data_IF_225713128976
#
_entry.id   IF_225713128976
#
_cell.length_a   1.000
_cell.length_b   1.000
_cell.length_c   1.000
_cell.angle_alpha   90.00
_cell.angle_beta   90.00
_cell.angle_gamma   90.00
#
_symmetry.space_group_name_H-M   'P 1'
#
loop_
_entity.id
_entity.type
_entity.pdbx_description
1 polymer ?
#
# COMPACT_ATOMS: atom_id res chain seq x y z
N UNK A 1 2.57 -21.92 1.58
CA UNK A 1 3.79 -21.56 0.97
C UNK A 1 2.98 -20.31 -0.20
N UNK A 2 3.98 -18.81 0.12
CA UNK A 2 4.08 -18.36 -0.98
C UNK A 2 4.83 -18.67 -2.15
N UNK A 3 3.81 -18.28 -3.49
CA UNK A 3 4.64 -18.91 -4.80
C UNK A 3 5.07 -17.37 -5.21
N UNK A 4 6.61 -17.55 -5.73
CA UNK A 4 7.68 -17.05 -6.72
C UNK A 4 6.29 -16.93 -7.79
N UNK A 5 5.64 -15.15 -7.91
CA UNK A 5 4.86 -15.34 -9.43
C UNK A 5 5.83 -15.00 -10.43
N UNK A 6 5.85 -15.07 -11.79
CA UNK A 6 6.86 -14.63 -12.98
C UNK A 6 6.70 -13.13 -12.88
N UNK A 7 7.59 -13.08 -13.36
CA UNK A 7 7.40 -10.95 -13.58
C UNK A 7 8.24 -10.07 -13.06
N UNK A 8 8.93 -9.45 -12.97
CA UNK A 8 10.14 -8.68 -12.33
C UNK A 8 9.95 -8.28 -11.11
N UNK A 9 8.39 -7.70 -11.56
CA UNK A 9 7.98 -6.73 -10.06
C UNK A 9 7.52 -7.75 -9.18
N UNK A 10 7.00 -8.90 -9.79
CA UNK A 10 6.36 -9.91 -8.55
C UNK A 10 7.56 -10.59 -7.84
N UNK A 11 8.63 -10.62 -8.54
CA UNK A 11 10.23 -11.16 -7.92
C UNK A 11 11.21 -10.42 -7.19
N UNK A 12 11.15 -9.14 -7.07
CA UNK A 12 11.24 -8.24 -6.50
C UNK A 12 10.38 -8.16 -4.82
N UNK A 13 8.91 -7.82 -5.25
CA UNK A 13 8.09 -8.33 -4.00
C UNK A 13 8.25 -9.45 -3.35
N UNK A 14 8.39 -11.00 -4.00
CA UNK A 14 8.67 -11.92 -3.36
C UNK A 14 10.27 -11.72 -2.43
N UNK A 15 11.39 -11.62 -3.09
CA UNK A 15 12.11 -11.55 -2.78
C UNK A 15 12.91 -10.20 -1.19
N UNK A 16 11.60 -9.80 -1.24
CA UNK A 16 11.59 -8.41 0.09
C UNK A 16 10.83 -8.82 0.69
N UNK A 17 9.94 -9.47 1.10
CA UNK A 17 9.18 -9.94 2.03
C UNK A 17 8.72 -11.35 1.97
N UNK A 18 9.22 -12.19 1.35
CA UNK A 18 8.74 -13.77 1.95
C UNK A 18 10.40 -14.09 2.66
N UNK A 19 10.16 -14.99 3.25
CA UNK A 19 11.46 -15.62 3.90
C UNK A 19 11.14 -16.80 4.28
N UNK A 20 12.05 -17.99 4.50
CA UNK A 20 12.08 -19.50 4.44
C UNK A 20 11.20 -20.01 3.70
N UNK A 21 11.82 -19.70 1.94
CA UNK A 21 11.66 -20.20 1.16
C UNK A 21 9.87 -19.90 1.22
N UNK A 22 9.44 -19.07 0.92
CA UNK A 22 8.36 -18.35 1.39
C UNK A 22 7.01 -19.63 2.03
N UNK A 23 8.30 -19.82 3.63
CA UNK A 23 6.86 -20.26 4.49
C UNK A 23 6.53 -19.54 4.91
N UNK A 24 7.23 -17.81 5.33
CA UNK A 24 6.40 -17.03 5.88
C UNK A 24 6.12 -15.24 5.22
N UNK A 25 5.69 -15.00 5.71
CA UNK A 25 5.41 -13.43 5.06
C UNK A 25 6.03 -12.59 6.19
N UNK A 26 7.06 -11.42 5.62
CA UNK A 26 7.81 -10.34 6.51
C UNK A 26 6.84 -8.77 5.97
N UNK A 27 6.53 -8.38 6.75
CA UNK A 27 5.97 -6.79 6.35
C UNK A 27 7.22 -6.32 6.82
N UNK A 28 7.88 -5.35 5.75
CA UNK A 28 8.67 -4.29 5.68
C UNK A 28 8.10 -3.06 6.35
N UNK A 29 9.06 -2.15 7.15
CA UNK A 29 8.90 -0.90 8.04
C UNK A 29 9.09 0.32 7.17
N UNK A 30 8.73 1.73 7.43
CA UNK A 30 8.94 2.26 6.23
C UNK A 30 9.68 2.30 5.35
N UNK A 31 10.86 2.40 5.60
CA UNK A 31 12.48 2.22 4.80
C UNK A 31 11.91 1.29 3.94
N UNK A 32 11.96 -0.23 4.41
CA UNK A 32 12.11 -1.42 3.85
C UNK A 32 10.95 -1.02 2.23
N UNK A 33 9.91 -0.54 3.00
CA UNK A 33 9.19 0.30 1.72
C UNK A 33 9.41 0.62 0.89
N UNK A 34 10.11 1.97 1.37
CA UNK A 34 10.93 3.05 0.10
C UNK A 34 11.63 2.02 -0.60
N UNK A 35 12.27 1.32 -0.37
CA UNK A 35 13.58 0.85 -0.56
C UNK A 35 12.62 -0.10 -1.64
N UNK A 36 11.76 -1.41 -1.63
CA UNK A 36 10.86 -1.64 -2.21
C UNK A 36 10.24 -1.05 -3.41
N UNK A 37 9.91 0.19 -3.32
CA UNK A 37 8.78 1.03 -3.98
C UNK A 37 10.25 1.53 -5.24
N UNK A 38 11.68 2.07 -4.73
CA UNK A 38 12.82 2.19 -5.68
C UNK A 38 13.22 1.23 -6.30
N UNK A 39 13.27 -0.41 -6.00
CA UNK A 39 13.33 -1.09 -6.99
C UNK A 39 12.57 -1.47 -8.23
N UNK A 40 11.02 -1.41 -7.66
CA UNK A 40 9.94 -1.70 -8.34
C UNK A 40 10.26 -0.42 -9.31
N UNK A 41 9.99 1.10 -8.95
CA UNK A 41 10.52 2.19 -10.04
C UNK A 41 11.94 2.31 -10.68
N UNK A 42 13.02 1.53 -10.55
CA UNK A 42 14.12 1.54 -11.32
C UNK A 42 13.64 0.07 -12.23
N UNK A 43 13.02 -0.96 -11.76
CA UNK A 43 12.65 -1.80 -12.59
C UNK A 43 12.02 -1.82 -14.10
N UNK A 44 11.60 -0.22 -14.41
CA UNK A 44 11.12 -0.26 -15.54
C UNK A 44 9.68 -1.30 -16.93
N UNK A 45 9.30 -1.75 -15.45
CA UNK A 45 8.23 -2.88 -15.62
C UNK A 45 6.82 -2.55 -14.92
N UNK A 46 5.58 -3.13 -15.35
CA UNK A 46 4.67 -3.09 -15.09
C UNK A 46 4.12 -4.39 -14.49
N UNK A 47 3.40 -4.31 -14.03
CA UNK A 47 2.80 -5.78 -13.11
C UNK A 47 0.95 -5.64 -13.09
N UNK A 48 0.02 -6.62 -13.36
CA UNK A 48 -1.41 -6.84 -13.25
C UNK A 48 -1.76 -5.58 -12.16
N UNK A 49 -1.34 -5.52 -11.31
CA UNK A 49 -1.72 -4.98 -10.00
C UNK A 49 -0.54 -5.16 -9.34
N UNK A 50 -0.41 -4.46 -7.85
CA UNK A 50 0.19 -3.67 -6.70
C UNK A 50 -0.28 -3.02 -5.09
N UNK A 51 -0.36 -4.05 -4.28
CA UNK A 51 -1.15 -3.87 -3.35
C UNK A 51 -0.56 -3.50 -1.99
N UNK A 52 -0.38 -2.08 -1.50
CA UNK A 52 0.21 -1.87 -0.42
C UNK A 52 -0.94 -1.69 0.73
N UNK A 53 -0.91 -2.50 1.96
CA UNK A 53 -2.26 -2.40 2.86
C UNK A 53 -1.15 -1.93 3.84
N UNK A 54 -1.50 -0.54 5.12
CA UNK A 54 -0.63 -0.26 5.86
C UNK A 54 -0.98 -0.96 7.37
N UNK A 55 -0.28 -1.12 8.36
CA UNK A 55 -0.24 -1.46 9.34
C UNK A 55 0.30 -0.91 11.13
N UNK A 56 -0.15 -0.75 12.07
CA UNK A 56 0.33 -0.29 12.87
C UNK A 56 0.74 -1.25 13.90
N UNK A 57 1.52 -1.61 14.68
CA UNK A 57 1.63 -2.45 15.72
C UNK A 57 2.49 -1.74 16.87
N UNK A 58 1.93 -2.61 17.98
CA UNK A 58 2.05 -1.53 19.45
C UNK A 58 2.46 -3.20 20.11
N UNK A 59 4.00 -3.65 20.43
CA UNK A 59 4.66 -4.61 20.96
C UNK A 59 4.30 -4.48 22.48
N UNK A 60 4.06 -3.24 23.32
CA UNK A 60 3.84 -3.09 24.69
C UNK A 60 2.00 -3.43 24.71
N UNK A 61 1.66 -3.08 23.74
CA UNK A 61 0.08 -3.27 24.16
C UNK A 61 -0.29 -4.61 23.48
N UNK A 62 0.12 -5.82 23.18
CA UNK A 62 0.29 -6.43 21.97
C UNK A 62 -0.84 -6.28 21.18
N UNK A 63 -1.08 -4.89 20.55
CA UNK A 63 -2.02 -4.57 19.90
C UNK A 63 -2.14 -4.70 17.97
N UNK A 64 -2.66 -4.35 17.11
CA UNK A 64 -2.24 -4.38 15.97
C UNK A 64 -3.47 -3.11 15.23
N UNK A 65 -3.49 -2.45 14.34
CA UNK A 65 -4.58 -1.78 13.96
C UNK A 65 -4.39 -2.42 12.07
N UNK A 66 -4.74 -2.65 11.59
CA UNK A 66 -5.01 -3.17 9.53
C UNK A 66 -5.68 -1.25 9.32
N UNK A 67 -5.25 -1.01 8.00
CA UNK A 67 -5.58 0.31 7.53
C UNK A 67 -6.40 0.05 6.33
N UNK A 68 -7.17 -1.06 6.03
CA UNK A 68 -7.42 -1.56 4.57
C UNK A 68 -8.06 0.22 3.92
N UNK A 69 -8.92 0.81 4.63
CA UNK A 69 -9.00 2.21 4.15
C UNK A 69 -8.12 3.10 3.52
N UNK A 70 -6.87 3.38 3.76
CA UNK A 70 -5.22 3.67 3.23
C UNK A 70 -4.77 2.58 2.85
N UNK A 71 -5.26 1.50 2.31
CA UNK A 71 -4.23 0.90 0.94
C UNK A 71 -4.29 1.00 0.04
N UNK A 72 -3.05 1.29 -0.79
CA UNK A 72 -2.81 1.59 -1.92
C UNK A 72 -2.88 0.70 -3.20
N UNK A 73 -3.51 0.72 -4.01
CA UNK A 73 -4.15 -0.61 -5.36
C UNK A 73 -3.63 0.52 -6.65
N UNK A 74 -2.75 -0.25 -7.20
CA UNK A 74 -2.38 -0.12 -8.15
C UNK A 74 -3.07 -0.97 -9.43
N UNK A 75 -3.50 -0.73 -10.33
CA UNK A 75 -4.11 -1.91 -11.57
C UNK A 75 -3.75 -1.56 -12.75
N UNK A 76 -3.18 -2.41 -13.25
CA UNK A 76 -2.87 -2.13 -14.88
C UNK A 76 -4.08 -3.08 -15.77
N UNK A 77 -4.89 -2.23 -16.82
CA UNK A 77 -6.13 -2.68 -17.48
C UNK A 77 -5.80 -2.53 -19.12
N UNK A 78 -6.21 -3.17 -19.59
CA UNK A 78 -5.97 -2.99 -21.20
C UNK A 78 -6.61 -1.87 -21.70
N UNK A 79 -7.43 -0.93 -21.46
CA UNK A 79 -7.72 0.60 -21.79
C UNK A 79 -8.57 0.98 -20.76
N UNK A 80 -8.21 2.18 -20.52
CA UNK A 80 -8.71 3.63 -19.68
C UNK A 80 -8.86 4.42 -20.12
N UNK A 81 -10.11 5.26 -19.83
CA UNK A 81 -10.13 6.52 -19.91
C UNK A 81 -10.67 7.28 -18.56
N UNK A 82 -11.20 8.72 -18.81
CA UNK A 82 -10.88 9.20 -17.76
C UNK A 82 -12.42 9.48 -16.93
N UNK A 83 -12.93 8.60 -17.62
CA UNK A 83 -14.83 8.43 -17.08
C UNK A 83 -14.58 7.03 -16.27
N UNK A 84 -13.84 6.15 -16.52
CA UNK A 84 -13.44 4.53 -16.27
C UNK A 84 -12.67 5.30 -15.02
N UNK A 85 -11.40 5.75 -14.97
CA UNK A 85 -10.94 6.18 -13.74
C UNK A 85 -11.78 6.85 -12.95
N UNK A 86 -12.67 7.80 -13.07
CA UNK A 86 -13.32 8.48 -11.87
C UNK A 86 -14.79 7.70 -11.61
N UNK A 87 -15.08 6.86 -12.39
CA UNK A 87 -15.63 5.86 -11.71
C UNK A 87 -14.87 4.93 -11.00
N UNK A 88 -14.08 4.30 -11.22
CA UNK A 88 -13.26 3.36 -10.37
C UNK A 88 -12.90 4.19 -9.33
N UNK A 89 -12.39 5.58 -9.07
CA UNK A 89 -12.14 5.51 -7.51
C UNK A 89 -13.18 6.39 -6.61
N UNK A 90 -14.22 6.44 -7.29
CA UNK A 90 -15.63 6.72 -6.70
C UNK A 90 -16.06 5.45 -6.12
N UNK A 91 -16.18 4.36 -6.58
CA UNK A 91 -16.43 3.06 -5.97
C UNK A 91 -15.21 2.55 -5.51
N UNK A 92 -14.41 3.12 -5.03
CA UNK A 92 -13.29 2.19 -4.35
C UNK A 92 -13.36 3.24 -2.70
N UNK A 93 -14.16 4.51 -3.15
CA UNK A 93 -14.01 5.41 -1.87
C UNK A 93 -15.17 5.34 -0.93
N UNK A 94 -16.48 5.40 -2.04
CA UNK A 94 -17.68 5.21 -1.29
C UNK A 94 -18.00 3.74 -0.96
N UNK A 95 -17.39 3.05 0.10
CA UNK A 95 -17.09 1.32 0.31
C UNK A 95 -18.16 1.35 2.19
N UNK A 96 -19.30 1.02 1.94
CA UNK A 96 -20.74 1.27 3.15
C UNK A 96 -19.54 0.62 4.10
N UNK A 97 -19.49 -0.51 3.91
CA UNK A 97 -18.88 -1.52 5.29
C UNK A 97 -17.73 -0.80 5.78
N UNK A 98 -16.68 0.08 5.23
CA UNK A 98 -15.84 0.82 6.02
C UNK A 98 -16.14 1.27 6.86
N UNK A 99 -15.60 1.27 8.19
CA UNK A 99 -15.75 2.71 9.61
C UNK A 99 -15.20 3.59 9.09
N UNK A 100 -14.15 3.57 8.17
CA UNK A 100 -13.76 5.30 8.11
C UNK A 100 -14.11 5.35 6.46
N UNK A 101 -15.19 6.48 6.54
CA UNK A 101 -15.60 6.80 4.78
C UNK A 101 -14.08 8.05 4.36
N UNK A 102 -13.67 7.59 3.00
CA UNK A 102 -12.84 8.23 2.39
C UNK A 102 -13.71 8.84 1.51
N UNK A 103 -14.13 10.19 2.11
CA UNK A 103 -15.12 11.08 1.39
C UNK A 103 -14.37 12.36 0.53
N UNK A 104 -12.82 12.01 0.21
CA UNK A 104 -12.27 12.37 -0.65
C UNK A 104 -11.43 12.11 -1.94
N UNK A 105 -11.43 12.67 -2.66
CA UNK A 105 -11.68 12.34 -4.20
C UNK A 105 -9.96 12.66 -4.56
N UNK A 106 -9.64 13.11 -4.23
CA UNK A 106 -7.67 13.48 -4.43
C UNK A 106 -7.13 12.29 -4.04
N UNK A 107 -7.44 12.08 -2.51
CA UNK A 107 -6.49 11.03 -1.81
C UNK A 107 -7.03 9.88 -2.64
N UNK A 108 -8.46 9.41 -2.93
CA UNK A 108 -9.15 8.31 -4.09
C UNK A 108 -7.82 8.45 -5.04
N UNK A 109 -7.79 9.67 -5.94
CA UNK A 109 -7.16 9.09 -6.61
C UNK A 109 -5.23 9.21 -6.66
N UNK A 110 -5.12 9.28 -5.63
CA UNK A 110 -3.78 8.81 -5.09
C UNK A 110 -3.45 7.13 -4.14
N UNK A 111 -4.92 6.12 -3.42
CA UNK A 111 -4.78 5.31 -3.25
C UNK A 111 -5.41 4.38 -4.65
N UNK A 112 -6.52 5.14 -5.20
CA UNK A 112 -6.57 3.66 -6.29
C UNK A 112 -6.59 4.41 -7.72
N UNK A 113 -5.13 4.17 -7.91
CA UNK A 113 -4.72 4.65 -9.38
C UNK A 113 -4.80 3.28 -10.24
N UNK A 114 -5.15 3.79 -11.72
CA UNK A 114 -5.31 2.85 -12.71
C UNK A 114 -4.09 3.52 -13.75
N UNK A 115 -3.48 1.94 -14.48
CA UNK A 115 -2.44 2.53 -15.65
C UNK A 115 -2.79 1.35 -16.54
N UNK A 116 -2.50 1.63 -18.14
CA UNK A 116 -2.16 1.01 -19.31
C UNK A 116 -1.30 -0.14 -19.23
N UNK A 117 -2.09 -1.33 -19.59
CA UNK A 117 -1.45 -2.96 -19.20
C UNK A 117 0.65 -1.97 -20.56
N UNK A 118 1.73 -1.97 -19.62
CA UNK A 118 2.92 -2.18 -20.33
C UNK A 118 3.20 -0.52 -20.03
N UNK A 119 2.16 0.37 -19.81
CA UNK A 119 2.58 1.94 -19.59
C UNK A 119 3.18 1.96 -18.26
N UNK A 120 4.80 1.87 -18.46
CA UNK A 120 5.40 1.88 -17.03
C UNK A 120 5.85 3.33 -16.83
N UNK A 121 5.69 4.61 -17.81
CA UNK A 121 5.98 5.13 -17.54
C UNK A 121 4.56 6.04 -16.49
N UNK A 122 3.13 5.79 -16.93
CA UNK A 122 2.12 6.05 -15.81
C UNK A 122 2.26 5.10 -14.44
N UNK A 123 2.83 3.50 -14.77
CA UNK A 123 3.08 3.44 -13.27
C UNK A 123 3.94 3.90 -12.68
N UNK A 124 5.04 4.40 -12.77
CA UNK A 124 6.16 4.98 -12.12
C UNK A 124 5.51 6.42 -11.62
N UNK A 125 4.57 6.89 -12.09
CA UNK A 125 4.67 7.74 -11.95
C UNK A 125 3.69 7.66 -10.40
N UNK A 126 2.39 7.07 -10.56
CA UNK A 126 1.71 6.44 -9.88
C UNK A 126 2.06 5.84 -8.23
N UNK A 127 3.17 5.20 -8.43
CA UNK A 127 4.05 4.83 -7.22
C UNK A 127 5.09 6.05 -6.92
N UNK A 128 5.54 7.13 -7.58
CA UNK A 128 6.19 8.04 -7.30
C UNK A 128 4.91 8.89 -5.84
N UNK A 129 4.37 9.42 -6.59
CA UNK A 129 2.99 10.21 -6.33
C UNK A 129 2.45 9.55 -4.77
N UNK A 130 2.36 8.22 -5.21
CA UNK A 130 2.03 7.39 -3.33
C UNK A 130 3.11 7.27 -2.48
N UNK A 131 4.65 7.45 -3.03
CA UNK A 131 5.72 7.34 -2.13
C UNK A 131 5.65 9.01 -1.48
N UNK A 132 5.52 9.93 -1.97
CA UNK A 132 5.68 11.44 -1.89
C UNK A 132 4.42 11.94 -0.69
N UNK A 133 3.56 11.32 -0.74
CA UNK A 133 1.98 11.30 -0.57
C UNK A 133 1.95 10.31 1.00
N UNK A 134 3.32 9.71 1.15
CA UNK A 134 2.96 8.47 2.11
C UNK A 134 3.25 9.15 3.58
N UNK A 135 4.13 10.11 3.73
CA UNK A 135 4.11 10.62 5.36
C UNK A 135 2.55 11.52 5.71
N UNK A 136 2.24 12.05 5.12
CA UNK A 136 0.78 12.59 5.34
C UNK A 136 -0.25 11.69 5.50
N UNK A 137 -0.49 10.29 4.96
CA UNK A 137 -0.74 9.70 5.37
C UNK A 137 -0.40 8.49 6.89
N UNK A 138 0.69 8.43 6.96
CA UNK A 138 1.14 7.78 8.45
C UNK A 138 1.10 8.80 9.47
N UNK A 139 1.12 9.90 9.24
CA UNK A 139 0.46 10.95 10.09
C UNK A 139 -0.95 11.04 10.55
N UNK A 140 -2.01 10.77 9.56
CA UNK A 140 -3.76 10.73 9.79
C UNK A 140 -3.85 9.28 10.15
N UNK A 141 -2.45 8.18 10.20
CA UNK A 141 -3.37 6.81 10.46
C UNK A 141 -2.47 6.72 11.98
N UNK A 142 -1.63 7.35 12.56
CA UNK A 142 -0.53 7.56 13.62
C UNK A 142 -2.02 8.29 14.82
N UNK A 143 -2.84 9.04 14.17
CA UNK A 143 -3.44 9.92 14.44
C UNK A 143 -4.94 8.94 15.24
N UNK A 144 -5.67 8.57 14.33
CA UNK A 144 -6.11 7.25 14.33
C UNK A 144 -5.56 6.30 15.41
N UNK A 145 -4.36 5.52 15.73
CA UNK A 145 -4.02 4.72 16.26
C UNK A 145 -3.85 4.59 17.87
N UNK A 146 -3.55 6.51 17.82
CA UNK A 146 -3.34 6.89 18.88
C UNK A 146 -4.86 6.81 19.65
N UNK A 147 -5.72 7.00 19.18
CA UNK A 147 -7.05 6.95 19.53
C UNK A 147 -7.72 5.99 19.55
N UNK A 148 -7.38 4.78 18.65
CA UNK A 148 -8.13 3.21 19.04
C UNK A 148 -7.64 2.85 19.79
N UNK A 149 -6.40 2.67 19.97
CA UNK A 149 -5.68 1.49 20.83
C UNK A 149 -5.12 2.29 22.38
N UNK A 150 -5.65 3.50 22.23
CA UNK A 150 -5.35 4.65 24.01
C UNK A 150 -3.90 4.65 24.05
N UNK A 151 -3.14 5.26 22.87
CA UNK A 151 -1.77 5.21 23.04
C UNK A 151 -1.54 6.62 23.99
N UNK A 152 -0.30 6.11 25.23
CA UNK A 152 0.42 7.60 25.90
C UNK A 152 1.49 7.45 25.33
N UNK A 153 2.39 8.68 25.98
CA UNK A 153 3.83 8.80 25.33
C UNK A 153 4.86 7.30 25.50
N UNK A 154 4.61 7.09 26.55
CA UNK A 154 4.95 5.96 27.00
C UNK A 154 5.16 4.74 26.44
N UNK A 155 4.11 4.70 25.44
CA UNK A 155 3.45 3.23 24.36
C UNK A 155 4.37 3.87 23.09
N UNK A 156 4.70 4.77 22.76
CA UNK A 156 5.08 5.45 21.23
C UNK A 156 6.07 4.63 20.76
N UNK A 157 7.42 4.48 22.13
CA UNK A 157 8.52 3.72 21.58
C UNK A 157 8.06 2.48 21.33
N UNK A 158 7.67 1.70 21.72
CA UNK A 158 7.27 0.09 21.16
C UNK A 158 6.46 -0.06 20.21
N UNK A 159 5.72 1.24 19.48
CA UNK A 159 5.26 1.19 17.92
C UNK A 159 5.96 0.97 16.87
N UNK A 160 5.36 0.52 15.87
CA UNK A 160 5.97 1.04 14.32
C UNK A 160 4.87 0.45 12.89
N UNK A 161 5.01 1.57 12.41
CA UNK A 161 4.60 0.96 10.79
C UNK A 161 4.99 -0.04 10.25
N UNK A 162 4.38 -0.98 9.45
CA UNK A 162 4.62 -1.96 8.75
C UNK A 162 3.85 -2.03 7.67
N UNK A 163 3.98 -2.99 6.17
CA UNK A 163 2.95 -2.94 5.46
C UNK A 163 3.30 -4.43 4.86
N UNK A 164 2.38 -4.59 4.43
CA UNK A 164 1.59 -5.79 3.49
C UNK A 164 1.87 -5.64 2.20
N UNK A 165 2.88 -6.17 1.43
CA UNK A 165 2.74 -6.14 -0.17
C UNK A 165 2.20 -7.12 -1.22
N UNK A 166 1.22 -6.90 -1.60
CA UNK A 166 0.86 -7.87 -2.38
C UNK A 166 1.16 -7.73 -4.51
N UNK A 167 1.25 -8.36 -5.14
CA UNK A 167 1.37 -8.24 -6.88
C UNK A 167 0.98 -9.56 -7.49
N UNK A 168 1.18 -9.04 -8.81
CA UNK A 168 0.26 -10.00 -9.72
C UNK A 168 1.06 -9.75 -11.24
#
# INVERSE_FOLDING_TARGET
>A
MLKKRKGKINEIVYNNTAYNNGKFRHFPTITGLKYILEEIINSNSTTAYIRITPFYINERLNQQIEFEEYMFYLECRDWIDKEVLKKHIKECINVPDRQRQLNDFELGAILYPLCQKEDTTSFKSALEKYEEYLNELLLKMMEIAKSVMNLSEEHLPFGYFCFEIHSE
#
